data_IF_822040743429
#
_entry.id   IF_822040743429
#
_cell.length_a   1.000
_cell.length_b   1.000
_cell.length_c   1.000
_cell.angle_alpha   90.00
_cell.angle_beta   90.00
_cell.angle_gamma   90.00
#
_symmetry.space_group_name_H-M   'P 1'
#
loop_
_entity.id
_entity.type
_entity.pdbx_description
1 polymer ?
#
# COMPACT_ATOMS: atom_id res chain seq x y z
N UNK A 1 1.78 -15.83 -8.11
CA UNK A 1 1.99 -14.70 -9.32
C UNK A 1 1.20 -14.84 -10.26
N UNK A 2 0.65 -15.75 -10.75
CA UNK A 2 -0.65 -15.45 -11.63
C UNK A 2 -2.02 -14.68 -10.89
N UNK A 3 -2.03 -15.25 -9.70
CA UNK A 3 -3.29 -13.98 -9.01
C UNK A 3 -2.59 -12.47 -8.52
N UNK A 4 -1.60 -12.30 -8.74
CA UNK A 4 -1.13 -11.11 -8.38
C UNK A 4 -0.83 -10.59 -9.28
N UNK A 5 -0.49 -10.78 -10.74
CA UNK A 5 -0.64 -10.20 -11.68
C UNK A 5 -1.67 -9.88 -12.09
N UNK A 6 -3.13 -10.74 -12.24
CA UNK A 6 -4.81 -10.83 -12.41
C UNK A 6 -5.16 -9.53 -11.54
N UNK A 7 -4.68 -9.33 -10.31
CA UNK A 7 -4.80 -8.09 -9.30
C UNK A 7 -3.97 -6.90 -9.58
N UNK A 8 -3.11 -7.02 -10.26
CA UNK A 8 -2.29 -5.95 -10.89
C UNK A 8 -3.00 -5.53 -11.93
N UNK A 9 -3.51 -6.14 -13.25
CA UNK A 9 -3.83 -5.69 -14.39
C UNK A 9 -4.88 -5.02 -13.84
N UNK A 10 -6.22 -5.85 -12.97
CA UNK A 10 -7.53 -4.59 -12.42
C UNK A 10 -7.18 -3.43 -11.55
N UNK A 11 -5.73 -3.57 -10.85
CA UNK A 11 -5.42 -2.51 -10.19
C UNK A 11 -4.86 -1.31 -10.90
N UNK A 12 -4.32 -1.49 -11.85
CA UNK A 12 -3.87 -0.43 -12.69
C UNK A 12 -4.83 -0.16 -13.86
N UNK A 13 -5.67 -0.79 -14.00
CA UNK A 13 -7.15 -0.51 -15.03
C UNK A 13 -7.45 0.64 -14.06
N UNK A 14 -7.82 0.69 -13.17
CA UNK A 14 -8.87 1.46 -11.78
C UNK A 14 -7.96 2.23 -11.77
N UNK A 15 -7.06 2.60 -11.72
CA UNK A 15 -5.94 4.23 -12.17
C UNK A 15 -6.51 5.23 -13.22
N UNK A 16 -7.27 4.70 -13.84
CA UNK A 16 -7.27 5.54 -15.24
C UNK A 16 -5.99 5.91 -16.11
N UNK A 17 -4.69 5.39 -15.71
CA UNK A 17 -3.72 5.70 -16.14
C UNK A 17 -3.41 4.40 -17.29
N UNK A 18 -2.30 5.31 -18.79
CA UNK A 18 -2.45 4.31 -19.73
C UNK A 18 -1.13 3.67 -19.54
N UNK A 19 -1.36 2.21 -19.01
CA UNK A 19 -0.53 1.41 -18.62
C UNK A 19 -1.01 0.19 -18.25
N UNK A 20 -0.63 -1.49 -18.50
CA UNK A 20 -0.81 -2.61 -18.35
C UNK A 20 -0.57 -3.21 -16.89
N UNK A 21 -0.84 -4.23 -16.48
CA UNK A 21 -0.14 -4.67 -15.27
C UNK A 21 0.29 -5.93 -15.30
N UNK A 22 1.73 -6.30 -14.45
CA UNK A 22 2.11 -8.10 -14.73
C UNK A 22 2.59 -7.46 -12.93
N UNK A 23 2.99 -9.63 -13.06
CA UNK A 23 3.87 -9.51 -12.11
C UNK A 23 4.65 -10.80 -12.51
N UNK A 24 5.95 -10.25 -11.37
CA UNK A 24 7.22 -11.46 -11.76
C UNK A 24 8.02 -11.55 -10.03
N UNK A 25 8.82 -12.86 -10.21
CA UNK A 25 9.62 -12.56 -8.68
C UNK A 25 10.28 -13.82 -8.79
N UNK A 26 11.08 -14.30 -8.04
CA UNK A 26 11.87 -15.21 -7.88
C UNK A 26 12.33 -15.99 -6.65
N UNK A 27 12.54 -17.50 -6.24
CA UNK A 27 12.49 -17.76 -5.05
C UNK A 27 13.54 -17.52 -4.67
N UNK A 28 14.34 -16.67 -4.98
CA UNK A 28 15.67 -16.11 -4.03
C UNK A 28 15.10 -15.63 -2.33
N UNK A 29 15.40 -16.41 -1.24
CA UNK A 29 15.43 -15.58 0.02
C UNK A 29 16.46 -14.38 0.15
N UNK A 30 16.40 -13.13 0.45
CA UNK A 30 17.23 -12.24 0.94
C UNK A 30 17.69 -12.01 2.48
N UNK A 31 16.46 -13.33 3.46
CA UNK A 31 17.10 -13.76 4.92
C UNK A 31 18.29 -13.74 5.18
N UNK A 32 19.36 -12.85 6.39
CA UNK A 32 20.57 -13.15 6.58
C UNK A 32 21.78 -13.16 5.39
N UNK A 33 21.19 -12.43 4.15
CA UNK A 33 21.95 -12.42 3.18
C UNK A 33 22.69 -11.34 3.39
N UNK A 34 23.91 -10.76 3.12
CA UNK A 34 24.72 -9.60 2.95
C UNK A 34 24.33 -8.37 2.01
N UNK A 35 24.38 -7.12 1.62
CA UNK A 35 24.17 -6.30 0.68
C UNK A 35 24.79 -6.96 -0.29
N UNK A 36 25.69 -7.04 -0.47
CA UNK A 36 26.48 -7.66 -1.75
C UNK A 36 25.95 -8.77 -2.31
N UNK A 37 25.85 -10.00 -1.48
CA UNK A 37 24.81 -11.36 -2.07
C UNK A 37 23.77 -10.92 -2.92
N UNK A 38 23.25 -10.16 -2.20
CA UNK A 38 21.77 -8.95 -2.61
C UNK A 38 21.95 -8.33 -4.43
N UNK A 39 22.99 -7.58 -3.48
CA UNK A 39 23.29 -7.02 -5.44
C UNK A 39 23.80 -7.74 -6.21
N UNK A 40 24.32 -9.71 -6.29
CA UNK A 40 24.79 -10.04 -7.36
C UNK A 40 23.93 -10.70 -7.64
N UNK A 41 22.95 -11.34 -6.72
CA UNK A 41 21.36 -11.71 -7.27
C UNK A 41 20.76 -10.43 -8.31
N UNK A 42 20.98 -9.09 -7.94
CA UNK A 42 20.00 -8.51 -9.01
C UNK A 42 20.25 -7.94 -9.81
N UNK A 43 21.97 -8.30 -9.95
CA UNK A 43 22.73 -8.01 -11.10
C UNK A 43 22.54 -9.41 -12.19
N UNK A 44 22.87 -10.18 -11.49
CA UNK A 44 22.14 -11.46 -12.28
C UNK A 44 21.41 -11.66 -12.80
N UNK A 45 20.18 -11.54 -12.00
CA UNK A 45 18.72 -11.47 -12.56
C UNK A 45 19.03 -9.97 -13.67
N UNK A 46 19.09 -9.41 -13.62
CA UNK A 46 19.13 -7.98 -14.68
C UNK A 46 19.87 -8.58 -15.90
N UNK A 47 20.44 -9.56 -16.25
CA UNK A 47 21.27 -9.81 -16.86
C UNK A 47 20.54 -10.56 -17.90
N UNK A 48 19.32 -11.34 -17.50
CA UNK A 48 18.35 -12.16 -17.80
C UNK A 48 17.02 -11.24 -18.42
N UNK A 49 16.66 -10.27 -17.68
CA UNK A 49 15.36 -9.03 -18.01
C UNK A 49 15.52 -8.23 -18.58
N UNK A 50 16.66 -7.87 -18.63
CA UNK A 50 17.25 -6.02 -19.18
C UNK A 50 16.92 -6.10 -20.76
N UNK A 51 16.89 -7.19 -22.01
CA UNK A 51 16.27 -7.44 -23.19
C UNK A 51 14.85 -7.57 -22.77
N UNK A 52 13.99 -7.65 -21.97
CA UNK A 52 12.40 -8.08 -21.82
C UNK A 52 11.87 -6.58 -21.34
N UNK A 53 12.77 -5.38 -20.74
CA UNK A 53 12.37 -4.10 -20.14
C UNK A 53 12.65 -2.92 -21.13
N UNK A 54 12.10 -1.77 -20.97
CA UNK A 54 12.44 -0.61 -20.99
C UNK A 54 11.78 0.77 -20.38
N UNK A 55 11.85 1.60 -20.92
CA UNK A 55 11.12 2.87 -20.70
C UNK A 55 9.69 2.61 -21.36
N UNK A 56 9.80 2.12 -22.37
CA UNK A 56 8.00 2.21 -23.71
C UNK A 56 8.06 0.91 -23.49
N UNK A 57 8.43 -0.30 -22.63
CA UNK A 57 7.86 -1.43 -22.66
C UNK A 57 7.67 -2.10 -21.32
N UNK A 58 7.64 -3.08 -20.57
CA UNK A 58 7.53 -3.19 -19.16
C UNK A 58 8.21 -2.50 -17.97
N UNK A 59 7.75 -2.31 -17.56
CA UNK A 59 8.22 -1.17 -16.31
C UNK A 59 8.24 -1.88 -15.25
N UNK A 60 9.33 -2.62 -14.51
CA UNK A 60 9.49 -3.03 -13.22
C UNK A 60 9.39 -1.76 -12.10
N UNK A 61 8.35 -2.38 -10.88
CA UNK A 61 8.68 -1.84 -9.79
C UNK A 61 8.91 -2.62 -8.73
N UNK A 62 9.24 -1.39 -7.15
CA UNK A 62 9.54 -2.24 -6.11
C UNK A 62 7.98 -3.28 -5.36
N UNK A 63 8.25 -4.28 -5.13
CA UNK A 63 7.18 -4.95 -4.39
C UNK A 63 7.61 -5.68 -2.84
N UNK A 64 7.14 -6.45 -2.64
CA UNK A 64 7.72 -7.66 -1.36
C UNK A 64 9.17 -8.05 -1.69
N UNK A 65 10.36 -7.31 -0.83
CA UNK A 65 11.24 -8.13 -0.99
C UNK A 65 12.15 -7.25 -1.64
N UNK A 66 11.62 -6.31 -2.37
CA UNK A 66 12.31 -4.78 -3.28
C UNK A 66 11.94 -3.69 -2.64
N UNK A 67 12.76 -3.02 -2.64
CA UNK A 67 12.92 -1.96 -1.92
C UNK A 67 14.06 -0.85 -2.65
N UNK A 68 14.00 0.22 -2.42
CA UNK A 68 15.10 1.33 -2.90
C UNK A 68 16.30 0.71 -3.31
N UNK A 69 17.01 0.03 -2.48
CA UNK A 69 18.00 -0.77 -2.25
C UNK A 69 17.79 -2.00 -3.48
N UNK A 70 16.70 -2.40 -4.23
CA UNK A 70 17.21 -3.70 -4.55
C UNK A 70 17.04 -3.09 -6.11
N UNK A 71 16.16 -1.93 -5.87
CA UNK A 71 15.52 -1.12 -7.44
C UNK A 71 17.12 -0.30 -7.97
N UNK A 72 18.00 -0.15 -7.10
CA UNK A 72 19.17 0.52 -7.54
C UNK A 72 20.75 -0.21 -7.79
N UNK A 73 19.89 -1.21 -7.12
CA UNK A 73 21.19 -2.77 -7.52
C UNK A 73 20.39 -3.31 -9.06
N UNK A 74 19.59 -2.91 -9.61
CA UNK A 74 19.04 -3.32 -10.82
C UNK A 74 18.95 -2.38 -11.77
N UNK A 75 18.91 -1.33 -11.62
CA UNK A 75 18.81 0.46 -12.15
C UNK A 75 20.32 0.05 -12.80
N UNK A 76 21.39 0.43 -11.94
CA UNK A 76 22.51 0.18 -11.92
C UNK A 76 23.43 -0.85 -12.68
N UNK A 77 22.59 -1.60 -12.82
CA UNK A 77 23.20 -2.80 -13.87
C UNK A 77 22.44 -2.97 -15.25
N UNK A 78 20.83 -2.30 -15.38
CA UNK A 78 20.54 -1.81 -16.47
C UNK A 78 21.11 -1.27 -17.31
N UNK A 79 22.19 0.08 -16.36
CA UNK A 79 22.36 1.49 -17.35
C UNK A 79 23.82 0.79 -17.95
N UNK A 80 24.77 -0.36 -17.08
CA UNK A 80 25.80 -1.06 -17.62
C UNK A 80 25.62 -1.71 -19.15
N UNK A 81 24.41 -2.56 -18.84
CA UNK A 81 23.82 -3.22 -20.54
C UNK A 81 23.78 -2.19 -21.04
N UNK A 82 22.71 -2.04 -21.01
CA UNK A 82 22.00 -1.02 -22.45
C UNK A 82 23.03 0.07 -22.44
N UNK A 83 23.97 0.66 -22.05
CA UNK A 83 24.98 1.51 -21.82
C UNK A 83 24.32 3.26 -22.46
N UNK A 84 23.17 2.97 -22.55
CA UNK A 84 22.30 4.52 -22.46
C UNK A 84 21.85 4.77 -20.97
N UNK A 85 21.64 5.92 -20.89
CA UNK A 85 20.97 6.23 -19.79
C UNK A 85 19.40 6.63 -19.71
N UNK A 86 18.41 5.65 -19.44
CA UNK A 86 17.19 5.60 -19.13
C UNK A 86 16.57 5.86 -17.74
N UNK A 87 15.76 6.75 -17.30
CA UNK A 87 15.12 7.55 -16.21
C UNK A 87 13.99 6.29 -16.12
N UNK A 88 13.27 6.21 -16.68
CA UNK A 88 11.95 5.39 -17.10
C UNK A 88 11.96 3.89 -16.97
N UNK A 89 12.98 3.14 -16.68
CA UNK A 89 13.62 2.03 -17.08
C UNK A 89 12.36 1.10 -16.10
N UNK A 90 12.61 1.88 -14.47
CA UNK A 90 12.34 1.13 -13.43
C UNK A 90 11.43 2.13 -12.42
N UNK A 91 10.53 2.03 -11.71
CA UNK A 91 10.05 2.93 -10.73
C UNK A 91 9.92 2.80 -8.92
N UNK A 92 10.12 3.16 -8.84
CA UNK A 92 10.30 3.41 -7.01
C UNK A 92 11.67 3.52 -6.58
N UNK A 93 12.88 4.45 -7.92
CA UNK A 93 13.74 5.06 -7.68
C UNK A 93 14.27 6.43 -6.82
N UNK A 94 15.50 6.19 -6.14
CA UNK A 94 16.09 7.41 -5.54
C UNK A 94 15.57 8.87 -6.05
N UNK A 95 15.53 9.79 -5.21
CA UNK A 95 15.13 11.00 -5.89
C UNK A 95 16.32 11.95 -6.71
N UNK A 96 17.49 11.62 -6.45
CA UNK A 96 18.77 11.81 -7.19
C UNK A 96 19.17 11.08 -8.83
N UNK A 97 18.25 10.08 -9.08
CA UNK A 97 18.89 9.34 -9.92
C UNK A 97 16.89 8.97 -10.72
N UNK A 98 16.11 9.54 -10.67
CA UNK A 98 14.65 10.07 -11.75
C UNK A 98 13.64 9.32 -10.84
N UNK A 99 13.90 9.17 -9.29
CA UNK A 99 12.39 8.87 -8.70
C UNK A 99 11.44 9.82 -8.32
N UNK A 100 10.07 9.56 -8.31
CA UNK A 100 8.85 10.74 -7.56
C UNK A 100 9.56 11.10 -6.37
N UNK A 101 8.90 11.86 -5.62
CA UNK A 101 9.06 12.22 -4.14
C UNK A 101 7.55 11.66 -3.81
N UNK A 102 7.21 11.05 -2.53
CA UNK A 102 5.87 10.85 -2.15
C UNK A 102 5.63 9.04 -2.53
N UNK A 103 6.90 8.36 -3.35
CA UNK A 103 6.69 7.02 -3.54
C UNK A 103 6.71 5.98 -2.39
N UNK A 104 7.63 6.05 -1.28
CA UNK A 104 7.42 5.17 -0.39
C UNK A 104 6.41 5.23 0.31
N UNK A 105 5.06 6.57 0.08
CA UNK A 105 4.13 6.56 1.13
C UNK A 105 2.88 6.38 0.42
N UNK A 106 3.16 6.38 -0.69
CA UNK A 106 2.17 6.63 -1.88
C UNK A 106 0.82 5.92 -1.33
N UNK A 107 1.30 4.35 -0.91
CA UNK A 107 0.40 3.49 -0.69
C UNK A 107 -0.55 3.54 -0.01
N UNK A 108 0.27 3.78 1.57
CA UNK A 108 -0.75 4.19 2.53
C UNK A 108 -1.49 5.50 2.67
N UNK A 109 -0.68 6.91 1.63
CA UNK A 109 -1.76 8.09 1.25
C UNK A 109 -2.79 7.52 0.15
N UNK A 110 -2.73 7.06 -0.63
CA UNK A 110 -4.13 6.25 -1.25
C UNK A 110 -4.79 5.96 -0.80
N UNK A 111 -4.40 5.00 -0.05
CA UNK A 111 -5.47 4.30 0.84
C UNK A 111 -6.19 5.20 2.02
N UNK A 112 -5.64 6.02 2.50
CA UNK A 112 -6.57 6.97 3.57
C UNK A 112 -7.22 7.70 2.35
N UNK A 113 -6.91 8.40 0.89
CA UNK A 113 -7.89 8.96 0.71
C UNK A 113 -8.62 8.05 0.02
N UNK A 114 -9.06 7.10 -0.11
CA UNK A 114 -9.91 6.49 -1.04
C UNK A 114 -10.86 5.85 0.30
N UNK A 115 -10.34 5.81 1.90
CA UNK A 115 -11.05 5.62 3.19
C UNK A 115 -11.66 6.90 3.16
N UNK A 116 -11.34 8.09 2.79
CA UNK A 116 -12.21 9.31 3.49
C UNK A 116 -13.19 9.73 2.54
N UNK A 117 -13.22 9.41 1.12
CA UNK A 117 -13.95 9.42 -0.06
C UNK A 117 -14.89 7.93 0.57
N UNK A 118 -14.92 6.58 0.41
CA UNK A 118 -15.82 5.93 1.08
C UNK A 118 -16.84 6.08 2.50
N UNK A 119 -15.98 6.87 3.55
CA UNK A 119 -16.53 7.31 4.43
C UNK A 119 -17.59 8.67 4.02
N UNK A 120 -17.11 9.96 3.19
CA UNK A 120 -17.91 10.88 2.64
C UNK A 120 -19.48 9.73 2.29
N UNK A 121 -18.89 9.46 1.36
CA UNK A 121 -19.61 8.30 0.40
C UNK A 121 -21.06 7.99 2.01
N UNK A 122 -20.76 7.25 2.64
CA UNK A 122 -21.55 6.84 3.86
C UNK A 122 -21.80 7.56 4.51
N UNK A 123 -21.85 8.71 4.47
CA UNK A 123 -22.48 10.22 5.30
C UNK A 123 -21.66 10.18 6.45
N UNK A 124 -19.88 9.86 6.45
CA UNK A 124 -19.08 9.78 7.81
C UNK A 124 -17.97 10.78 7.47
N UNK A 125 -17.14 11.05 8.70
CA UNK A 125 -15.74 11.49 8.29
C UNK A 125 -14.91 10.51 9.05
N UNK A 126 -13.99 10.97 8.82
CA UNK A 126 -12.45 10.19 9.20
C UNK A 126 -12.05 11.34 10.26
N UNK A 127 -12.20 12.55 10.41
CA UNK A 127 -11.66 13.17 11.39
C UNK A 127 -12.24 12.85 12.77
N UNK A 128 -11.19 12.31 13.87
CA UNK A 128 -11.88 12.18 15.04
C UNK A 128 -11.70 10.50 15.33
N UNK A 129 -12.05 9.48 14.09
CA UNK A 129 -12.24 8.49 14.38
C UNK A 129 -11.03 7.58 14.53
N UNK A 130 -10.68 7.02 15.36
CA UNK A 130 -9.84 5.65 16.19
C UNK A 130 -9.90 4.11 15.00
N UNK A 131 -8.53 4.20 14.32
CA UNK A 131 -7.59 3.10 13.10
C UNK A 131 -6.78 2.42 13.56
N UNK A 132 -6.68 1.29 13.79
CA UNK A 132 -6.04 0.16 13.54
C UNK A 132 -5.49 -0.31 12.16
N UNK A 133 -3.83 -0.41 12.87
CA UNK A 133 -3.18 -0.43 11.31
C UNK A 133 -2.09 -1.74 11.90
N UNK A 134 -2.24 -2.47 11.01
CA UNK A 134 -0.96 -3.55 11.18
C UNK A 134 -0.03 -3.68 10.15
N UNK A 135 1.25 -4.32 10.37
CA UNK A 135 2.13 -4.09 9.87
C UNK A 135 3.27 -3.19 9.98
N UNK A 136 4.59 -2.81 9.62
CA UNK A 136 5.86 -2.33 10.11
C UNK A 136 6.45 -1.63 9.13
N UNK A 137 5.91 -1.42 7.73
CA UNK A 137 6.51 -1.29 6.77
C UNK A 137 6.04 0.22 6.30
N UNK A 138 7.07 0.97 5.13
CA UNK A 138 6.45 2.23 4.32
C UNK A 138 4.46 2.32 4.35
N UNK A 139 4.05 1.57 4.19
CA UNK A 139 2.66 1.66 3.77
C UNK A 139 2.09 1.56 4.92
N UNK A 140 2.31 0.76 6.14
CA UNK A 140 1.86 1.55 7.81
C UNK A 140 2.32 2.94 7.76
N UNK A 141 3.33 2.89 8.04
CA UNK A 141 3.75 4.34 8.52
C UNK A 141 3.44 5.50 7.07
N UNK A 142 3.53 5.35 6.18
CA UNK A 142 2.43 6.38 5.25
C UNK A 142 1.00 6.08 5.29
N UNK A 143 0.14 5.19 5.77
CA UNK A 143 -1.17 5.20 6.36
C UNK A 143 -1.56 6.16 7.37
N UNK A 144 -0.55 5.82 8.70
CA UNK A 144 -0.02 6.31 10.18
C UNK A 144 -0.26 7.85 9.56
N UNK A 145 1.09 8.72 8.51
CA UNK A 145 1.21 9.47 8.72
C UNK A 145 -0.18 10.76 7.92
N UNK A 146 -0.58 10.05 6.65
CA UNK A 146 -1.97 10.23 6.08
C UNK A 146 -3.42 10.50 7.28
N UNK A 147 -3.27 9.05 8.04
CA UNK A 147 -4.20 9.39 9.12
C UNK A 147 -4.47 10.69 10.08
N UNK A 148 -3.46 11.05 10.78
CA UNK A 148 -3.13 12.15 11.97
C UNK A 148 -3.26 13.66 10.79
N UNK A 149 -3.18 13.41 9.62
CA UNK A 149 -2.95 14.43 8.99
C UNK A 149 -4.51 15.14 8.10
N UNK A 150 -5.33 14.18 8.22
CA UNK A 150 -7.05 13.68 8.16
C UNK A 150 -7.27 14.12 9.53
N UNK A 151 -6.94 14.04 10.67
CA UNK A 151 -7.34 14.15 11.41
C UNK A 151 -7.81 13.17 12.57
N UNK A 152 -7.66 12.14 11.90
CA UNK A 152 -8.08 10.28 12.88
C UNK A 152 -7.08 10.25 14.00
N UNK A 153 -7.15 9.18 14.96
CA UNK A 153 -6.46 9.03 15.80
C UNK A 153 -6.06 7.58 15.55
N UNK A 154 -4.57 7.17 14.97
CA UNK A 154 -4.36 5.66 15.37
C UNK A 154 -3.91 5.59 16.81
N UNK A 155 -4.56 4.30 16.85
CA UNK A 155 -4.48 3.90 18.32
C UNK A 155 -3.51 2.55 18.30
N UNK A 156 -3.58 1.95 17.04
CA UNK A 156 -2.94 0.45 17.38
C UNK A 156 -1.80 0.66 16.05
N UNK A 157 -0.89 -0.06 16.04
CA UNK A 157 0.06 -0.49 15.30
C UNK A 157 0.66 -1.77 15.18
N UNK A 158 0.80 -2.87 14.82
CA UNK A 158 1.21 -4.10 14.55
C UNK A 158 2.73 -4.28 14.21
N UNK A 159 3.19 -5.30 14.67
CA UNK A 159 4.64 -5.45 13.83
C UNK A 159 4.58 -7.10 13.86
N UNK A 160 6.04 -7.65 13.19
CA UNK A 160 6.16 -9.41 13.38
C UNK A 160 5.84 -9.88 15.19
N UNK A 161 6.08 -8.87 15.76
CA UNK A 161 6.62 -8.93 17.16
C UNK A 161 5.16 -9.04 18.11
N UNK A 162 4.23 -8.27 17.58
CA UNK A 162 3.00 -7.51 18.64
C UNK A 162 2.14 -6.83 18.10
N UNK A 163 1.41 -5.91 19.12
CA UNK A 163 0.87 -5.01 19.00
C UNK A 163 1.23 -4.03 20.37
N UNK A 164 1.37 -2.46 19.48
CA UNK A 164 1.42 -1.36 20.18
C UNK A 164 0.18 -0.77 20.56
N UNK A 165 -0.61 -0.55 21.44
CA UNK A 165 -1.77 0.27 21.45
C UNK A 165 -1.67 1.59 22.00
N UNK A 166 -1.50 2.82 21.53
CA UNK A 166 -1.44 4.21 21.66
C UNK A 166 -2.67 4.85 22.46
N UNK A 167 -2.08 5.24 23.33
CA UNK A 167 -3.67 5.84 24.15
C UNK A 167 -3.87 7.04 24.01
N UNK A 168 -3.49 8.00 23.34
CA UNK A 168 -3.77 9.22 22.49
C UNK A 168 -3.82 8.81 20.94
N UNK A 169 -3.26 8.32 20.72
CA UNK A 169 -3.26 7.78 19.29
C UNK A 169 -1.53 8.82 18.71
N UNK A 170 -0.81 8.12 17.73
CA UNK A 170 0.46 8.13 17.31
C UNK A 170 0.39 9.68 16.95
N UNK A 171 1.64 9.96 17.05
CA UNK A 171 2.40 11.33 16.96
C UNK A 171 3.68 11.01 15.73
N UNK A 172 3.84 11.90 15.15
CA UNK A 172 4.53 12.38 14.22
C UNK A 172 6.17 11.90 14.83
N UNK A 173 6.34 12.59 16.18
CA UNK A 173 7.93 12.25 16.75
C UNK A 173 7.90 10.03 17.12
N UNK A 174 6.69 9.57 17.03
CA UNK A 174 6.77 8.47 17.69
C UNK A 174 7.10 7.49 15.56
N UNK A 175 6.23 8.46 15.04
CA UNK A 175 6.50 7.53 13.69
C UNK A 175 8.25 8.23 13.31
N UNK A 176 8.64 9.15 13.19
CA UNK A 176 9.86 9.67 12.89
C UNK A 176 11.02 8.55 13.82
N UNK A 177 10.35 8.49 14.79
CA UNK A 177 11.60 6.76 15.79
C UNK A 177 11.55 5.90 14.84
N UNK A 178 10.17 5.97 14.89
CA UNK A 178 9.87 4.20 14.07
C UNK A 178 10.73 3.88 12.47
N UNK A 179 10.84 5.16 11.92
CA UNK A 179 11.26 4.79 10.56
C UNK A 179 12.72 5.00 10.96
N UNK A 180 13.57 5.63 11.61
CA UNK A 180 14.77 5.49 12.28
C UNK A 180 14.69 3.85 12.52
N UNK A 181 14.65 3.62 13.52
CA UNK A 181 14.55 1.67 13.86
C UNK A 181 14.66 1.17 13.13
N UNK A 182 13.65 1.29 11.91
CA UNK A 182 13.04 0.08 10.42
C UNK A 182 14.73 0.69 9.86
N UNK A 183 15.40 1.70 9.12
CA UNK A 183 16.54 1.86 8.59
C UNK A 183 17.57 1.31 9.29
N UNK A 184 17.50 1.09 10.70
CA UNK A 184 18.53 0.40 11.79
C UNK A 184 18.47 -1.18 11.53
N UNK A 185 17.71 -1.70 10.94
CA UNK A 185 17.28 -3.34 10.49
C UNK A 185 16.26 -3.39 12.26
N UNK A 186 15.44 -2.84 12.70
CA UNK A 186 15.00 -2.83 13.64
C UNK A 186 13.69 -3.45 13.69
N UNK A 187 12.87 -4.40 13.30
CA UNK A 187 11.96 -4.02 12.70
C UNK A 187 10.64 -5.01 14.23
N UNK A 188 10.95 -3.98 15.40
CA UNK A 188 9.92 -4.28 17.13
C UNK A 188 9.20 -3.55 17.09
N UNK A 189 8.26 -3.52 16.67
CA UNK A 189 6.74 -2.59 17.53
C UNK A 189 7.29 -2.52 18.97
N UNK A 190 7.80 -2.98 19.44
CA UNK A 190 8.23 -3.26 21.05
C UNK A 190 8.70 -2.22 21.25
N UNK A 191 10.05 -1.48 20.41
CA UNK A 191 10.89 -0.53 20.78
C UNK A 191 10.21 1.27 20.66
N UNK A 192 9.25 1.00 20.47
CA UNK A 192 8.25 1.93 20.53
C UNK A 192 7.24 2.29 21.34
N UNK A 193 7.27 1.46 22.31
CA UNK A 193 6.31 1.63 23.83
C UNK A 193 7.62 1.57 24.92
N UNK A 194 8.65 1.12 24.39
CA UNK A 194 10.32 1.08 25.48
C UNK A 194 10.28 2.77 25.36
N UNK A 195 10.81 3.14 23.93
CA UNK A 195 10.84 4.74 23.86
C UNK A 195 9.86 5.88 24.47
N UNK A 196 8.59 5.20 24.54
CA UNK A 196 7.19 6.48 24.77
C UNK A 196 6.40 5.48 25.91
N UNK A 197 7.17 5.39 26.96
CA UNK A 197 6.30 4.37 27.88
C UNK A 197 5.21 4.88 28.54
N UNK A 198 4.81 5.49 28.44
CA UNK A 198 3.45 6.82 29.09
C UNK A 198 2.35 6.76 28.28
N UNK A 199 2.82 6.87 26.90
CA UNK A 199 1.41 6.61 25.80
C UNK A 199 0.77 5.46 25.02
N UNK A 200 2.20 4.41 25.28
CA UNK A 200 2.50 3.05 24.33
C UNK A 200 1.99 2.13 25.66
N UNK A 201 1.66 0.73 24.78
CA UNK A 201 1.84 -0.24 25.65
C UNK A 201 1.93 -1.51 25.00
N UNK A 202 2.73 -2.03 24.75
CA UNK A 202 3.06 -3.19 24.25
C UNK A 202 2.76 -4.38 24.67
N UNK A 203 2.07 -5.16 23.77
CA UNK A 203 1.64 -6.37 23.87
C UNK A 203 1.55 -7.73 22.49
N UNK A 204 2.42 -8.46 23.40
CA UNK A 204 3.21 -9.53 22.54
C UNK A 204 2.42 -10.67 21.91
N UNK A 205 2.61 -11.10 20.81
CA UNK A 205 1.65 -12.00 19.98
C UNK A 205 0.29 -11.84 19.69
N UNK A 206 -0.01 -10.52 19.71
CA UNK A 206 -1.18 -9.89 19.77
C UNK A 206 -1.27 -9.24 18.75
N UNK A 207 -2.47 -9.11 17.37
CA UNK A 207 -2.47 -8.34 16.25
C UNK A 207 -3.24 -7.59 16.79
N UNK A 208 -3.08 -6.32 16.08
CA UNK A 208 -3.46 -4.86 15.79
C UNK A 208 -5.22 -4.65 15.91
N UNK A 209 -5.93 -6.21 15.60
CA UNK A 209 -7.53 -6.44 15.69
C UNK A 209 -8.07 -6.41 17.18
N UNK A 210 -7.28 -6.57 17.93
CA UNK A 210 -7.13 -7.08 19.56
C UNK A 210 -7.73 -5.68 20.36
N UNK A 211 -7.22 -4.67 19.44
CA UNK A 211 -7.29 -2.95 20.25
C UNK A 211 -8.75 -2.55 19.43
N UNK A 212 -9.63 -1.89 20.51
CA UNK A 212 -10.82 -1.35 19.98
C UNK A 212 -10.66 -0.02 18.63
N UNK A 213 -11.00 -0.19 17.90
CA UNK A 213 -11.21 0.84 16.61
C UNK A 213 -12.55 1.49 16.10
N UNK A 214 -12.61 2.36 14.86
CA UNK A 214 -13.64 2.37 14.42
C UNK A 214 -13.09 1.98 13.03
N UNK A 215 -12.17 1.94 12.33
CA UNK A 215 -11.70 1.63 11.13
C UNK A 215 -10.39 0.84 11.40
N UNK A 216 -10.14 0.12 10.54
CA UNK A 216 -9.15 -1.18 10.58
C UNK A 216 -8.37 -1.19 8.96
N UNK A 217 -7.50 -0.78 9.19
CA UNK A 217 -6.51 -1.24 7.86
C UNK A 217 -5.26 -2.29 7.62
N UNK A 218 -5.42 -3.23 7.30
CA UNK A 218 -4.37 -4.38 7.23
C UNK A 218 -3.91 -4.10 5.89
N UNK A 219 -2.69 -3.59 6.77
CA UNK A 219 -1.23 -2.68 5.37
C UNK A 219 0.28 -4.12 5.71
N UNK A 220 0.16 -5.44 6.36
CA UNK A 220 0.69 -6.02 6.46
C UNK A 220 1.23 -6.66 5.23
N UNK A 221 0.76 -7.92 4.84
CA UNK A 221 0.42 -9.30 4.07
C UNK A 221 -0.54 -9.79 3.88
N UNK A 222 -0.60 -10.80 2.54
CA UNK A 222 -1.21 -11.58 2.10
C UNK A 222 -2.34 -12.31 3.58
N UNK A 223 -4.02 -12.36 3.53
CA UNK A 223 -4.27 -13.43 4.57
C UNK A 223 -3.71 -12.90 5.91
N UNK A 224 -3.92 -11.85 6.07
CA UNK A 224 -3.59 -11.82 7.78
C UNK A 224 -4.56 -11.46 8.74
N UNK A 225 -5.84 -11.55 8.23
CA UNK A 225 -6.83 -10.83 8.75
C UNK A 225 -7.53 -12.22 8.27
N UNK A 226 -8.02 -12.81 9.59
CA UNK A 226 -9.13 -14.46 9.34
C UNK A 226 -10.76 -14.36 9.74
N UNK A 227 -11.24 -15.17 10.00
CA UNK A 227 -12.34 -14.54 9.91
C UNK A 227 -12.97 -14.30 11.68
N UNK A 228 -12.11 -15.02 12.61
CA UNK A 228 -11.98 -14.75 13.84
C UNK A 228 -11.65 -12.97 14.18
N UNK A 229 -11.01 -12.66 13.39
CA UNK A 229 -10.00 -11.26 13.70
C UNK A 229 -11.36 -10.49 12.87
N UNK A 230 -11.66 -10.72 12.39
CA UNK A 230 -13.22 -10.44 11.29
C UNK A 230 -14.23 -9.75 12.95
N UNK A 231 -14.61 -10.98 13.44
CA UNK A 231 -15.47 -11.03 14.49
C UNK A 231 -15.08 -10.32 15.80
N UNK A 232 -13.56 -10.23 15.94
CA UNK A 232 -12.99 -9.58 17.13
C UNK A 232 -13.45 -8.03 16.66
N UNK A 233 -12.80 -8.01 15.65
CA UNK A 233 -12.93 -6.11 15.26
C UNK A 233 -14.19 -5.65 15.06
N UNK A 234 -15.19 -6.53 14.72
CA UNK A 234 -17.00 -6.48 14.82
C UNK A 234 -17.25 -6.10 16.36
N UNK A 235 -16.50 -7.02 17.42
CA UNK A 235 -17.15 -6.82 18.57
C UNK A 235 -16.28 -5.56 19.50
N UNK A 236 -15.27 -5.23 18.98
CA UNK A 236 -14.87 -3.70 19.16
C UNK A 236 -14.87 -2.74 19.00
N UNK A 237 -16.34 -2.90 18.33
CA UNK A 237 -16.68 -1.48 17.59
C UNK A 237 -16.56 -1.16 16.16
N UNK A 238 -15.88 -1.61 15.41
CA UNK A 238 -15.05 -1.31 13.90
C UNK A 238 -16.15 -1.49 12.88
N UNK A 239 -16.58 -0.90 12.23
CA UNK A 239 -17.38 -0.46 11.22
C UNK A 239 -17.25 -0.65 10.09
N UNK A 240 -15.61 -0.28 9.70
CA UNK A 240 -15.27 -0.02 8.17
C UNK A 240 -13.55 -0.76 8.60
N UNK A 241 -13.48 -1.37 7.36
CA UNK A 241 -12.43 -2.20 7.16
C UNK A 241 -11.91 -2.05 5.83
N UNK A 242 -10.35 -0.88 5.30
CA UNK A 242 -9.99 -0.73 4.22
C UNK A 242 -9.00 -1.80 3.80
N UNK A 243 -8.98 -3.12 3.20
CA UNK A 243 -7.40 -3.72 2.64
C UNK A 243 -6.77 -2.55 2.00
N UNK A 244 -5.47 -2.78 2.97
CA UNK A 244 -3.91 -1.77 1.67
C UNK A 244 -3.13 -2.53 1.44
N UNK A 245 -2.82 -3.76 2.15
CA UNK A 245 -2.35 -4.95 1.77
C UNK A 245 -2.79 -5.75 0.69
N UNK A 246 -2.11 -6.55 -0.58
CA UNK A 246 -2.37 -7.07 -0.94
C UNK A 246 -3.40 -8.37 -0.80
N UNK A 247 -4.59 -8.72 -0.82
CA UNK A 247 -5.37 -9.70 -0.38
C UNK A 247 -5.20 -10.03 0.88
N UNK A 248 -5.49 -8.34 1.97
CA UNK A 248 -5.24 -8.64 3.55
C UNK A 248 -5.98 -9.37 3.68
N UNK A 249 -7.30 -9.38 3.73
CA UNK A 249 -8.42 -10.36 4.30
C UNK A 249 -8.53 -11.81 3.68
N UNK A 250 -9.10 -12.78 4.56
CA UNK A 250 -9.55 -13.87 4.32
C UNK A 250 -10.57 -14.08 3.45
N UNK A 251 -11.38 -14.62 2.14
CA UNK A 251 -12.70 -14.91 1.90
C UNK A 251 -13.79 -14.56 3.03
N UNK A 252 -13.67 -15.65 3.86
CA UNK A 252 -14.34 -15.74 5.03
C UNK A 252 -14.68 -14.35 5.89
N UNK A 253 -13.11 -13.70 6.28
CA UNK A 253 -13.48 -12.36 6.50
C UNK A 253 -13.78 -11.52 6.19
N UNK A 254 -14.01 -11.47 4.55
CA UNK A 254 -14.11 -10.65 3.71
C UNK A 254 -16.37 -11.15 3.71
N UNK A 255 -16.51 -11.75 3.48
CA UNK A 255 -17.67 -12.49 3.66
C UNK A 255 -18.44 -12.04 4.77
N UNK A 256 -17.79 -12.07 6.07
CA UNK A 256 -18.45 -11.70 7.51
C UNK A 256 -18.47 -9.80 7.44
N UNK A 257 -17.89 -9.75 6.87
CA UNK A 257 -17.95 -7.41 7.23
C UNK A 257 -18.92 -7.01 6.13
N UNK A 258 -18.73 -7.58 4.73
CA UNK A 258 -20.17 -7.38 3.83
C UNK A 258 -21.54 -7.82 4.99
N UNK A 259 -21.88 -9.08 5.13
CA UNK A 259 -22.72 -9.63 5.78
C UNK A 259 -23.37 -8.86 7.27
N UNK A 260 -22.44 -8.65 8.04
CA UNK A 260 -22.43 -7.99 9.50
C UNK A 260 -22.17 -6.14 9.40
N UNK A 261 -22.79 -5.73 8.19
CA UNK A 261 -22.86 -4.18 8.00
C UNK A 261 -21.64 -3.59 8.27
N UNK A 262 -20.23 -4.03 8.52
CA UNK A 262 -19.21 -3.47 8.15
C UNK A 262 -18.85 -2.92 7.03
N UNK A 263 -18.42 -1.48 6.58
CA UNK A 263 -18.28 -0.97 5.13
C UNK A 263 -16.74 -1.63 5.04
N UNK A 264 -16.45 -2.44 3.70
CA UNK A 264 -14.86 -3.03 3.36
C UNK A 264 -14.72 -2.27 2.07
N UNK A 265 -13.81 -2.29 1.70
CA UNK A 265 -13.04 -2.09 -0.07
C UNK A 265 -12.20 -2.71 0.17
N UNK A 266 -11.85 -3.41 -0.98
CA UNK A 266 -10.52 -4.47 -1.42
C UNK A 266 -9.43 -3.90 -2.17
N UNK A 267 -8.43 -4.51 -1.60
CA UNK A 267 -6.76 -4.30 -1.81
C UNK A 267 -6.31 -3.39 -2.80
N UNK A 268 -7.11 -4.06 -4.42
CA UNK A 268 -7.07 -3.76 -5.33
C UNK A 268 -7.39 -1.93 -5.53
N UNK A 269 -8.22 -1.67 -4.92
CA UNK A 269 -9.08 -0.42 -5.16
C UNK A 269 -8.50 0.30 -3.90
N UNK A 270 -8.28 -0.02 -2.65
CA UNK A 270 -7.61 0.73 -1.76
C UNK A 270 -5.72 1.24 -2.04
N UNK A 271 -5.67 0.24 -2.40
CA UNK A 271 -4.09 0.20 -2.20
C UNK A 271 -3.15 0.89 -3.44
N UNK A 272 -4.48 1.45 -4.08
CA UNK A 272 -4.00 1.50 -6.00
C UNK A 272 -3.12 2.39 -5.96
N UNK A 273 -2.67 2.99 -4.89
CA UNK A 273 -2.07 4.65 -4.26
C UNK A 273 -0.03 4.71 -4.94
N UNK A 274 0.35 3.37 -4.62
CA UNK A 274 1.54 2.68 -4.90
C UNK A 274 2.06 3.20 -6.46
N UNK A 275 1.12 2.09 -7.01
CA UNK A 275 1.37 2.12 -8.29
C UNK A 275 0.81 3.13 -9.24
N UNK A 276 -0.29 4.14 -8.92
CA UNK A 276 -0.60 5.70 -9.21
C UNK A 276 0.78 6.52 -9.24
N UNK A 277 1.60 6.60 -8.27
CA UNK A 277 2.32 7.49 -8.27
C UNK A 277 3.50 6.91 -8.91
N UNK A 278 3.85 5.35 -9.36
CA UNK A 278 4.38 4.81 -9.98
C UNK A 278 4.32 5.53 -11.44
N UNK A 279 3.10 5.59 -12.14
CA UNK A 279 2.47 5.84 -13.05
C UNK A 279 2.49 7.52 -13.24
N UNK A 280 2.94 8.49 -12.15
CA UNK A 280 3.38 9.52 -11.89
C UNK A 280 4.90 9.72 -12.76
N UNK A 281 5.57 8.53 -11.79
CA UNK A 281 7.24 8.59 -11.84
C UNK A 281 7.31 8.62 -13.70
N UNK A 282 6.70 7.75 -13.75
CA UNK A 282 7.04 7.44 -15.39
C UNK A 282 6.43 8.82 -16.64
N UNK A 283 5.37 9.13 -15.84
CA UNK A 283 5.44 10.40 -16.73
C UNK A 283 6.14 11.63 -16.51
N UNK A 284 7.28 11.51 -14.83
CA UNK A 284 8.13 12.68 -15.31
C UNK A 284 9.41 12.26 -15.44
N UNK A 285 9.70 10.99 -16.04
CA UNK A 285 10.91 10.77 -16.65
C UNK A 285 10.66 10.47 -17.91
N UNK A 286 9.47 10.54 -18.76
CA UNK A 286 8.99 11.25 -20.26
C UNK A 286 8.92 12.49 -20.30
N UNK A 287 8.61 13.02 -19.45
CA UNK A 287 9.08 14.81 -19.91
C UNK A 287 10.45 15.42 -19.19
N UNK A 288 11.25 14.42 -18.27
CA UNK A 288 12.47 14.83 -17.98
C UNK A 288 12.31 15.84 -16.95
N UNK A 289 11.14 15.71 -16.12
CA UNK A 289 11.01 16.68 -14.77
C UNK A 289 10.54 15.89 -13.60
N UNK A 290 11.33 16.68 -12.58
CA UNK A 290 10.70 16.80 -11.38
C UNK A 290 9.71 17.22 -10.59
N UNK A 291 8.40 16.59 -10.44
CA UNK A 291 7.24 17.64 -9.46
C UNK A 291 7.44 18.08 -8.29
N UNK A 292 7.15 18.78 -7.89
CA UNK A 292 6.62 19.03 -6.33
C UNK A 292 5.86 18.01 -5.43
N UNK A 293 6.22 18.39 -4.34
CA UNK A 293 5.43 17.19 -3.81
C UNK A 293 3.76 17.57 -3.28
N UNK A 294 3.30 18.45 -3.46
CA UNK A 294 2.00 19.08 -3.89
C UNK A 294 1.04 18.75 -5.08
N UNK A 295 2.33 18.62 -5.97
CA UNK A 295 1.57 18.49 -7.13
C UNK A 295 1.87 16.99 -7.21
N UNK A 296 2.44 15.81 -6.68
CA UNK A 296 2.48 14.70 -6.57
C UNK A 296 0.88 14.47 -5.94
N UNK A 297 0.91 15.09 -4.77
CA UNK A 297 -0.24 14.43 -4.12
C UNK A 297 -1.60 14.93 -3.81
N UNK A 298 -1.18 15.73 -4.53
CA UNK A 298 -2.72 16.23 -5.35
C UNK A 298 -3.36 15.85 -6.38
N UNK A 299 -2.09 14.94 -7.71
CA UNK A 299 -2.64 13.74 -8.24
C UNK A 299 -3.00 12.65 -7.84
N UNK A 300 -2.26 12.18 -6.82
CA UNK A 300 -2.46 10.67 -6.05
C UNK A 300 -4.18 10.85 -5.62
N UNK A 301 -4.22 12.35 -4.79
CA UNK A 301 -5.69 12.01 -4.28
C UNK A 301 -6.94 12.42 -5.39
N UNK A 302 -6.32 12.70 -6.73
CA UNK A 302 -8.05 12.89 -7.99
C UNK A 302 -7.31 11.51 -8.43
N UNK A 303 -6.64 10.86 -8.42
CA UNK A 303 -6.47 9.48 -8.72
C UNK A 303 -7.15 8.07 -8.38
N UNK A 304 -7.33 8.74 -6.38
CA UNK A 304 -7.52 7.63 -5.92
C UNK A 304 -9.40 8.14 -5.17
N UNK A 305 -9.68 9.40 -5.58
CA UNK A 305 -10.82 9.84 -5.79
C UNK A 305 -11.39 9.54 -7.23
N UNK A 306 -10.74 9.45 -8.05
CA UNK A 306 -11.62 8.35 -9.72
C UNK A 306 -11.79 7.11 -9.37
N UNK A 307 -10.67 6.58 -8.85
CA UNK A 307 -11.25 4.80 -8.21
C UNK A 307 -12.24 4.46 -7.56
N UNK A 308 -12.76 5.34 -6.46
CA UNK A 308 -13.22 5.28 -5.36
C UNK A 308 -15.07 5.54 -6.29
N UNK A 309 -15.05 6.75 -7.46
CA UNK A 309 -16.19 6.93 -7.74
C UNK A 309 -16.45 5.75 -9.04
N UNK A 310 -15.26 5.02 -9.83
CA UNK A 310 -15.58 3.57 -10.46
C UNK A 310 -15.70 2.87 -9.53
N UNK A 311 -15.91 2.24 -8.65
CA UNK A 311 -15.92 1.29 -7.91
C UNK A 311 -17.65 1.83 -7.39
N UNK A 312 -18.28 2.85 -6.48
CA UNK A 312 -19.14 3.23 -6.24
C UNK A 312 -20.41 3.12 -7.69
N UNK A 313 -20.02 3.64 -8.89
CA UNK A 313 -20.74 3.62 -10.52
C UNK A 313 -21.13 2.11 -9.89
N UNK A 314 -20.02 0.67 -10.54
CA UNK A 314 -20.32 -0.49 -10.92
C UNK A 314 -21.07 -1.08 -9.39
N UNK A 315 -20.47 -0.82 -8.02
CA UNK A 315 -21.00 -1.32 -6.87
C UNK A 315 -22.14 -1.45 -6.74
N UNK A 316 -22.59 -0.06 -6.90
CA UNK A 316 -24.13 0.36 -6.39
C UNK A 316 -25.04 -0.61 -6.14
N UNK A 317 -25.33 -1.06 -5.40
CA UNK A 317 -27.05 -2.45 -5.61
C UNK A 317 -28.26 -1.23 -5.19
N UNK A 318 -29.32 -1.93 -5.84
CA UNK A 318 -30.48 -1.74 -5.99
C UNK A 318 -31.43 -0.94 -4.81
N UNK A 319 -31.09 -1.49 -3.05
CA UNK A 319 -31.07 -1.34 -2.04
C UNK A 319 -30.30 0.20 -1.31
N UNK A 320 -29.13 0.37 -2.53
CA UNK A 320 -28.99 1.97 -2.53
C UNK A 320 -27.34 1.23 -1.53
N UNK A 321 -26.88 0.11 -1.50
CA UNK A 321 -25.55 -0.25 -0.75
C UNK A 321 -24.87 -0.41 -1.78
N UNK A 322 -23.46 0.04 -1.42
CA UNK A 322 -22.57 -0.22 -2.45
C UNK A 322 -21.85 -1.55 -1.92
N UNK A 323 -21.04 -1.99 -2.71
CA UNK A 323 -20.60 -3.16 -2.95
C UNK A 323 -19.32 -3.34 -3.48
N UNK A 324 -18.29 -2.18 -2.64
CA UNK A 324 -17.04 -2.22 -3.23
C UNK A 324 -16.31 -3.35 -3.81
N UNK A 325 -16.36 -4.48 -3.52
CA UNK A 325 -15.43 -5.58 -4.15
C UNK A 325 -16.29 -6.06 -5.74
N UNK A 326 -17.48 -5.87 -5.66
CA UNK A 326 -17.81 -6.02 -7.35
C UNK A 326 -17.62 -4.63 -7.72
N UNK A 327 -17.57 -3.84 -7.71
CA UNK A 327 -17.52 -2.58 -8.30
C UNK A 327 -15.92 -2.58 -8.65
N UNK A 328 -15.44 -2.22 -7.66
CA UNK A 328 -13.82 -2.47 -8.44
C UNK A 328 -13.44 -3.41 -9.25
N UNK A 329 -14.18 -4.89 -8.95
CA UNK A 329 -13.77 -6.24 -10.16
C UNK A 329 -14.49 -5.66 -11.54
N UNK A 330 -15.94 -5.41 -11.34
CA UNK A 330 -16.25 -4.97 -12.69
C UNK A 330 -15.75 -3.91 -13.09
N UNK A 331 -15.56 -2.64 -12.39
CA UNK A 331 -14.71 -1.37 -12.97
C UNK A 331 -13.35 -1.99 -13.88
N UNK A 332 -12.46 -2.59 -13.10
CA UNK A 332 -11.60 -3.17 -13.65
C UNK A 332 -11.58 -3.67 -14.91
N UNK A 333 -12.67 -4.67 -15.14
CA UNK A 333 -12.72 -5.81 -16.27
C UNK A 333 -13.48 -4.57 -17.24
N UNK A 334 -13.87 -3.80 -16.91
CA UNK A 334 -14.76 -3.06 -18.31
C UNK A 334 -13.74 -2.32 -18.69
N UNK A 335 -12.72 -1.93 -17.91
CA UNK A 335 -11.43 -1.17 -19.04
C UNK A 335 -10.41 -2.38 -19.79
N UNK A 336 -10.33 -3.73 -19.15
CA UNK A 336 -9.69 -4.58 -20.00
C UNK A 336 -10.25 -5.08 -21.31
N UNK A 337 -11.95 -5.25 -21.12
CA UNK A 337 -12.89 -6.03 -21.91
C UNK A 337 -12.95 -4.44 -22.89
N UNK A 338 -12.66 -3.59 -22.69
CA UNK A 338 -12.88 -2.27 -23.70
C UNK A 338 -11.97 -2.16 -24.92
N UNK A 339 -10.68 -2.69 -24.22
CA UNK A 339 -9.08 -3.11 -24.88
C UNK A 339 -9.01 -4.29 -25.52
N UNK A 340 -9.69 -4.83 -25.73
CA UNK A 340 -9.86 -6.61 -26.16
C UNK A 340 -10.82 -6.09 -27.75
#
# INVERSE_FOLDING_TARGET
>A
LKFLGFEQTFKNALTTLPMGGAKGGSDFDPVGKSDAEIMRFCQAFMLELWRCIGPDQDIPAGDVGVGGREIGFLNGMYQKLAREYHTGVLTGKGMTWGGSILRPEATGFGALYFTQHLLHEAGKDIKGKTVAISGFGNVAWGAATKAIELGAKVVAISGPDGVVAIKNGITKEMIDYMLVMRASNRNKVQDMADKFPKDCVFTADKKAWSIPCDIALPCAFQNELSEEDAKELKKNGCWCCCEVSNMGCQPDAIHFFQNNGVLFAPGKAVNAGGVATSGLEMTQNAEHLSWKAEEVDARLHHIMESIHEQCVKFGRQVDGHIDYVKGANIAGFMKVAQAM
#
